data_IF_338290873700
#
_entry.id   IF_338290873700
#
_cell.length_a   1.000
_cell.length_b   1.000
_cell.length_c   1.000
_cell.angle_alpha   90.00
_cell.angle_beta   90.00
_cell.angle_gamma   90.00
#
_symmetry.space_group_name_H-M   'P 1'
#
loop_
_entity.id
_entity.type
_entity.pdbx_description
1 polymer ?
#
# COMPACT_ATOMS: atom_id res chain seq x y z
N UNK A 1 -7.61 -47.71 -73.81
CA UNK A 1 -8.73 -49.28 -74.02
C UNK A 1 -9.31 -49.55 -72.74
N UNK A 2 -10.68 -48.67 -72.11
CA UNK A 2 -11.59 -49.39 -71.70
C UNK A 2 -11.41 -49.99 -69.98
N UNK A 3 -11.70 -49.32 -69.22
CA UNK A 3 -13.29 -50.14 -68.65
C UNK A 3 -13.36 -49.29 -66.86
N UNK A 4 -14.12 -48.15 -66.86
CA UNK A 4 -14.55 -47.74 -65.84
C UNK A 4 -15.84 -48.73 -65.14
N UNK A 5 -15.73 -49.05 -63.93
CA UNK A 5 -16.90 -50.05 -63.50
C UNK A 5 -17.13 -49.33 -62.14
N UNK A 6 -18.48 -48.46 -61.91
CA UNK A 6 -18.82 -47.97 -60.91
C UNK A 6 -19.58 -48.69 -59.73
N UNK A 7 -19.37 -49.40 -58.55
CA UNK A 7 -20.08 -49.76 -57.57
C UNK A 7 -20.97 -49.02 -56.89
N UNK A 8 -22.02 -48.79 -56.85
CA UNK A 8 -22.35 -47.99 -55.63
C UNK A 8 -22.84 -49.19 -54.85
N UNK A 9 -22.75 -48.57 -53.45
CA UNK A 9 -22.84 -49.21 -52.10
C UNK A 9 -23.77 -48.31 -51.15
N UNK A 10 -24.79 -48.66 -50.39
CA UNK A 10 -25.83 -47.78 -50.12
C UNK A 10 -25.31 -46.77 -48.66
N UNK A 11 -25.82 -45.64 -48.57
CA UNK A 11 -25.56 -44.71 -47.63
C UNK A 11 -26.55 -45.56 -45.97
N UNK A 12 -25.27 -45.69 -45.56
CA UNK A 12 -26.31 -45.75 -44.06
C UNK A 12 -26.24 -45.03 -43.25
N UNK A 13 -27.15 -44.07 -42.74
CA UNK A 13 -27.75 -43.02 -42.13
C UNK A 13 -27.32 -43.84 -40.62
N UNK A 14 -26.02 -43.02 -40.37
CA UNK A 14 -25.95 -43.44 -38.56
C UNK A 14 -26.28 -42.22 -38.19
N UNK A 15 -26.94 -42.18 -37.51
CA UNK A 15 -28.00 -41.24 -36.57
C UNK A 15 -26.34 -40.53 -35.04
N UNK A 16 -25.47 -39.55 -35.29
CA UNK A 16 -24.62 -39.31 -34.41
C UNK A 16 -25.25 -38.32 -33.26
N UNK A 17 -25.72 -39.38 -32.49
CA UNK A 17 -26.36 -38.36 -31.05
C UNK A 17 -25.46 -37.77 -30.53
N UNK A 18 -25.32 -36.07 -30.84
CA UNK A 18 -23.74 -35.71 -29.98
C UNK A 18 -24.06 -35.57 -28.60
N UNK A 19 -23.91 -36.11 -27.85
CA UNK A 19 -24.07 -35.45 -26.34
C UNK A 19 -23.20 -34.68 -25.78
N UNK A 20 -23.74 -33.40 -26.21
CA UNK A 20 -23.32 -32.76 -25.32
C UNK A 20 -23.05 -32.77 -23.83
N UNK A 21 -21.75 -33.33 -23.69
CA UNK A 21 -21.64 -33.50 -22.47
C UNK A 21 -20.70 -31.99 -21.79
N UNK A 22 -21.48 -30.89 -21.25
CA UNK A 22 -21.45 -29.62 -20.75
C UNK A 22 -20.49 -29.68 -19.80
N UNK A 23 -19.31 -29.80 -19.93
CA UNK A 23 -17.94 -30.01 -18.79
C UNK A 23 -18.24 -28.56 -18.19
N UNK A 24 -19.13 -28.52 -17.43
CA UNK A 24 -18.76 -27.01 -15.88
C UNK A 24 -17.50 -27.65 -15.18
N UNK A 25 -16.86 -26.90 -15.92
CA UNK A 25 -15.21 -26.27 -15.26
C UNK A 25 -15.75 -25.53 -14.06
N UNK A 26 -16.18 -26.50 -13.27
CA UNK A 26 -16.18 -26.07 -11.74
C UNK A 26 -14.30 -25.52 -11.63
N UNK A 27 -14.30 -24.27 -11.76
CA UNK A 27 -13.12 -23.68 -11.22
C UNK A 27 -13.13 -24.20 -10.10
N UNK A 28 -12.35 -24.75 -9.19
CA UNK A 28 -11.64 -24.53 -8.25
C UNK A 28 -11.66 -23.28 -7.35
N UNK A 29 -11.92 -23.06 -6.44
CA UNK A 29 -11.55 -21.65 -5.87
C UNK A 29 -9.91 -21.56 -5.52
N UNK A 30 -9.36 -20.88 -6.12
CA UNK A 30 -7.82 -20.21 -6.14
C UNK A 30 -7.06 -20.57 -4.79
N UNK A 31 -6.48 -21.97 -4.71
CA UNK A 31 -6.09 -21.75 -3.06
C UNK A 31 -5.02 -21.13 -2.45
N UNK A 32 -5.69 -20.45 -1.53
CA UNK A 32 -4.95 -19.38 -0.94
C UNK A 32 -3.19 -19.69 -0.85
N UNK A 33 -2.54 -18.81 -0.93
CA UNK A 33 -1.49 -18.93 -0.76
C UNK A 33 -0.96 -18.61 0.58
N UNK A 34 -0.35 -19.78 1.12
CA UNK A 34 0.25 -19.54 2.51
C UNK A 34 1.97 -19.81 3.01
N UNK A 35 2.45 -19.40 3.37
CA UNK A 35 3.88 -18.84 3.48
C UNK A 35 4.22 -19.85 3.96
N UNK A 36 5.87 -20.42 3.74
CA UNK A 36 6.53 -21.66 4.60
C UNK A 36 7.27 -20.86 5.92
N UNK A 37 7.42 -19.62 5.60
CA UNK A 37 8.57 -18.96 6.45
C UNK A 37 7.87 -17.81 7.50
N UNK A 38 6.48 -17.34 7.39
CA UNK A 38 6.30 -16.25 8.12
C UNK A 38 4.41 -16.07 7.70
N UNK A 39 4.11 -16.97 9.17
CA UNK A 39 2.52 -16.55 9.28
C UNK A 39 2.05 -15.82 10.07
N UNK A 40 0.92 -14.45 10.10
CA UNK A 40 0.80 -13.99 11.19
C UNK A 40 -0.71 -14.21 11.88
N UNK A 41 -1.50 -15.12 11.20
CA UNK A 41 -2.53 -15.74 11.54
C UNK A 41 -2.17 -16.65 12.31
N UNK A 42 -2.53 -17.15 13.68
CA UNK A 42 -1.84 -18.02 14.59
C UNK A 42 -2.88 -19.22 14.55
N UNK A 43 -4.23 -19.04 13.86
CA UNK A 43 -5.25 -19.94 13.32
C UNK A 43 -6.32 -20.16 14.85
N UNK A 44 -5.65 -19.29 16.16
CA UNK A 44 -6.05 -19.91 17.27
C UNK A 44 -7.21 -18.54 17.72
N UNK A 45 -7.35 -17.18 17.17
CA UNK A 45 -8.25 -16.06 17.17
C UNK A 45 -6.96 -15.09 17.16
N UNK A 46 -5.70 -15.43 17.68
CA UNK A 46 -4.59 -14.51 17.78
C UNK A 46 -3.76 -14.04 16.62
N UNK A 47 -3.08 -13.27 16.07
CA UNK A 47 -2.05 -12.95 15.41
C UNK A 47 -0.76 -12.26 16.08
N UNK A 48 0.29 -12.34 15.41
CA UNK A 48 1.38 -12.05 15.99
C UNK A 48 2.51 -11.35 14.52
N UNK A 49 2.78 -9.96 15.23
CA UNK A 49 3.26 -8.94 14.56
C UNK A 49 5.08 -9.09 14.20
N UNK A 50 5.28 -8.92 12.89
CA UNK A 50 4.41 -7.94 11.75
C UNK A 50 3.51 -8.88 11.48
N UNK A 51 2.48 -7.98 10.19
CA UNK A 51 1.22 -8.91 9.89
C UNK A 51 1.79 -8.87 8.50
N UNK A 52 2.66 -8.52 7.99
CA UNK A 52 3.20 -8.29 6.21
C UNK A 52 5.20 -8.29 7.05
N UNK A 53 5.34 -9.73 6.69
CA UNK A 53 7.00 -10.00 6.36
C UNK A 53 7.44 -9.52 5.23
N UNK A 54 7.96 -8.49 4.57
CA UNK A 54 8.27 -7.71 3.47
C UNK A 54 8.73 -6.51 3.93
N UNK A 55 9.08 -5.99 2.60
CA UNK A 55 9.37 -4.48 2.74
C UNK A 55 7.89 -4.02 2.02
N UNK A 56 7.15 -3.54 2.88
CA UNK A 56 6.46 -2.57 2.56
C UNK A 56 6.36 -1.35 3.26
N UNK A 57 7.55 -0.04 2.84
CA UNK A 57 7.34 1.16 3.25
C UNK A 57 6.60 1.79 3.53
N UNK A 58 6.44 2.80 4.51
CA UNK A 58 5.41 4.29 4.75
C UNK A 58 4.18 3.47 4.25
N UNK A 59 3.16 2.12 4.57
CA UNK A 59 1.76 1.85 4.45
C UNK A 59 1.12 2.62 4.51
N UNK A 60 -0.20 3.03 4.03
CA UNK A 60 -1.72 3.24 3.58
C UNK A 60 -2.94 2.18 3.75
N UNK A 61 -3.67 2.69 4.43
CA UNK A 61 -5.00 1.72 4.56
C UNK A 61 -6.00 2.15 4.23
N UNK A 62 -6.97 1.88 3.38
CA UNK A 62 -8.68 2.01 3.59
C UNK A 62 -9.38 1.16 3.69
N UNK A 63 -10.73 1.08 4.05
CA UNK A 63 -11.58 0.04 4.45
C UNK A 63 -12.53 0.21 3.15
N UNK A 64 -13.34 -0.58 2.67
CA UNK A 64 -14.26 -0.38 1.77
C UNK A 64 -15.46 -1.28 1.70
N UNK A 65 -16.24 -1.33 2.42
CA UNK A 65 -17.25 -2.48 3.02
C UNK A 65 -17.00 -2.97 3.92
N UNK A 66 -16.43 -4.48 3.63
CA UNK A 66 -15.88 -5.94 4.67
C UNK A 66 -14.19 -6.20 3.90
N UNK A 67 -14.13 -5.13 2.99
CA UNK A 67 -12.81 -4.93 2.16
C UNK A 67 -11.78 -4.15 2.63
N UNK A 68 -10.44 -4.16 3.00
CA UNK A 68 -9.29 -3.43 3.09
C UNK A 68 -8.39 -4.10 2.21
N UNK A 69 -7.44 -2.62 1.75
CA UNK A 69 -6.71 -1.99 1.05
C UNK A 69 -5.74 -1.67 1.56
N UNK A 70 -4.72 -1.77 0.94
CA UNK A 70 -3.05 -1.46 1.34
C UNK A 70 -2.09 -1.42 0.46
N UNK A 71 -1.40 0.17 0.39
CA UNK A 71 -0.56 -0.03 -0.87
C UNK A 71 0.54 0.72 0.33
N UNK A 72 1.72 1.01 -0.77
CA UNK A 72 3.09 1.35 0.20
C UNK A 72 4.15 2.11 -0.50
N UNK A 73 4.76 2.68 -0.21
CA UNK A 73 5.76 3.41 -1.20
C UNK A 73 6.70 2.31 -2.25
N UNK A 74 7.03 2.25 -3.37
CA UNK A 74 7.47 1.31 -4.01
C UNK A 74 8.95 2.01 -4.67
N UNK A 75 9.58 3.09 -4.65
CA UNK A 75 10.67 4.17 -4.90
C UNK A 75 10.82 3.55 -6.99
N UNK A 76 11.82 3.11 -7.30
CA UNK A 76 11.89 3.28 -8.15
C UNK A 76 11.14 1.45 -8.83
N UNK A 77 10.55 0.58 -7.81
CA UNK A 77 10.52 -0.57 -8.31
C UNK A 77 9.16 -0.64 -9.16
N UNK A 78 9.16 -1.58 -9.95
CA UNK A 78 7.73 -1.50 -10.88
C UNK A 78 7.24 -2.54 -11.39
N UNK A 79 6.10 -3.18 -11.46
CA UNK A 79 4.98 -2.42 -11.37
C UNK A 79 4.88 -1.87 -9.50
N UNK A 80 5.18 0.06 -10.14
CA UNK A 80 4.98 0.57 -8.46
C UNK A 80 3.65 0.67 -7.86
N UNK A 81 3.62 0.87 -6.77
CA UNK A 81 2.62 0.80 -5.71
C UNK A 81 1.64 -0.41 -5.71
N UNK A 82 1.52 -1.36 -5.52
CA UNK A 82 1.55 -2.82 -5.21
C UNK A 82 0.27 -2.17 -4.27
N UNK A 83 -1.09 -3.17 -4.63
CA UNK A 83 -2.47 -3.22 -3.81
C UNK A 83 -2.67 -4.79 -3.35
N UNK A 84 -2.76 -4.75 -1.71
CA UNK A 84 -2.23 -5.96 -1.24
C UNK A 84 -3.97 -5.29 -0.73
N UNK A 85 -5.11 -7.10 -0.63
CA UNK A 85 -6.38 -6.63 -0.11
C UNK A 85 -6.41 -7.64 1.10
N UNK A 86 -7.37 -7.78 1.97
CA UNK A 86 -7.10 -8.49 3.40
C UNK A 86 -8.92 -8.24 3.14
N UNK A 87 -9.54 -9.29 4.41
CA UNK A 87 -10.86 -9.26 4.76
C UNK A 87 -10.97 -9.24 6.50
N UNK A 88 -9.41 -9.00 6.96
CA UNK A 88 -9.50 -9.62 8.49
C UNK A 88 -8.46 -8.37 9.11
N UNK A 89 -7.60 -7.73 8.28
CA UNK A 89 -6.37 -6.93 8.64
C UNK A 89 -4.99 -7.93 8.80
N UNK A 90 -5.28 -9.00 8.77
CA UNK A 90 -3.99 -10.08 9.45
C UNK A 90 -3.84 -10.97 8.06
N UNK A 91 -4.32 -11.26 7.07
CA UNK A 91 -4.62 -12.52 5.94
C UNK A 91 -4.77 -11.53 4.74
N UNK A 92 -3.22 -11.20 3.89
CA UNK A 92 -3.37 -10.21 3.09
C UNK A 92 -3.24 -10.84 1.37
N UNK A 93 -3.06 -10.65 0.21
CA UNK A 93 -2.89 -11.09 -0.86
C UNK A 93 -2.69 -9.60 -1.71
N UNK A 94 -1.86 -9.86 -2.50
CA UNK A 94 -1.61 -8.93 -3.59
C UNK A 94 -2.26 -8.91 -4.78
N UNK A 95 -3.10 -7.82 -4.78
CA UNK A 95 -4.77 -8.20 -6.14
C UNK A 95 -3.65 -7.26 -7.17
N UNK A 96 -2.89 -6.30 -7.65
CA UNK A 96 -2.46 -5.60 -8.62
C UNK A 96 -0.88 -4.55 -7.99
N UNK A 97 -1.28 -3.88 -9.28
CA UNK A 97 -0.20 -2.73 -8.89
C UNK A 97 -0.94 -1.37 -9.39
N UNK A 98 -0.60 0.07 -9.12
CA UNK A 98 -1.36 0.71 -9.70
C UNK A 98 -0.54 1.85 -10.70
N UNK A 99 0.81 1.98 -10.58
CA UNK A 99 1.81 2.44 -11.80
C UNK A 99 2.64 1.04 -12.24
N UNK A 100 2.28 1.28 -13.76
CA UNK A 100 2.81 0.36 -14.21
C UNK A 100 4.39 0.72 -14.81
N UNK A 101 4.70 1.96 -15.05
CA UNK A 101 5.97 2.12 -15.17
C UNK A 101 6.34 3.73 -14.45
N UNK A 102 7.76 4.22 -14.53
CA UNK A 102 8.25 5.22 -14.07
C UNK A 102 7.41 6.77 -14.82
N UNK A 103 7.44 7.53 -14.02
CA UNK A 103 7.21 9.12 -14.62
C UNK A 103 8.24 9.64 -14.47
N UNK A 104 8.25 10.71 -15.31
CA UNK A 104 8.02 10.86 -16.27
C UNK A 104 8.39 9.83 -17.58
N UNK A 105 8.05 9.52 -18.38
CA UNK A 105 8.19 8.38 -19.34
C UNK A 105 9.87 8.25 -19.84
N UNK A 106 10.52 7.37 -18.67
CA UNK A 106 11.88 7.85 -18.94
C UNK A 106 12.59 6.80 -19.72
N UNK A 107 12.88 6.95 -20.19
CA UNK A 107 13.26 6.11 -21.60
C UNK A 107 15.02 5.59 -21.59
N UNK A 108 15.12 5.86 -20.44
CA UNK A 108 15.99 5.46 -19.37
C UNK A 108 16.31 3.98 -18.84
N UNK A 109 16.33 2.70 -19.25
CA UNK A 109 16.23 1.69 -18.83
C UNK A 109 17.44 1.74 -17.48
N UNK A 110 18.33 2.22 -17.18
CA UNK A 110 18.81 1.89 -16.29
C UNK A 110 18.41 1.46 -14.34
N UNK A 111 18.84 0.94 -13.86
CA UNK A 111 18.24 0.64 -12.63
C UNK A 111 18.69 1.95 -11.61
N UNK A 112 17.46 2.38 -10.97
CA UNK A 112 17.70 3.77 -10.02
C UNK A 112 17.43 3.04 -8.37
N UNK A 113 17.55 3.80 -7.26
CA UNK A 113 17.85 3.66 -6.18
C UNK A 113 16.82 5.25 -5.50
N UNK A 114 15.87 4.66 -4.53
CA UNK A 114 15.66 5.76 -3.54
C UNK A 114 14.37 6.98 -4.25
N UNK A 115 14.29 7.05 -5.41
CA UNK A 115 13.92 8.02 -5.49
C UNK A 115 12.31 7.58 -6.36
N UNK A 116 11.24 8.53 -6.92
CA UNK A 116 10.35 8.28 -7.66
C UNK A 116 8.90 8.43 -6.41
N UNK A 117 8.67 6.91 -6.07
CA UNK A 117 6.64 6.72 -5.10
C UNK A 117 7.37 6.75 -3.63
N UNK A 118 7.42 7.97 -3.33
CA UNK A 118 7.39 7.60 -1.60
C UNK A 118 6.20 7.87 -1.21
N UNK A 119 6.15 7.87 -0.03
CA UNK A 119 4.82 7.51 1.17
C UNK A 119 3.49 7.74 0.54
N UNK A 120 2.81 7.07 -0.40
CA UNK A 120 1.37 6.98 -0.58
C UNK A 120 0.41 6.83 0.69
N UNK A 121 -0.81 7.77 -0.03
CA UNK A 121 -1.96 7.29 0.48
C UNK A 121 -3.13 7.10 -0.20
N UNK A 122 -3.92 5.87 0.48
CA UNK A 122 -5.15 5.54 -0.94
C UNK A 122 -6.55 6.09 0.36
N UNK A 123 -6.85 6.37 -0.86
CA UNK A 123 -8.52 6.53 -0.13
C UNK A 123 -9.57 5.99 -1.26
N UNK A 124 -10.59 5.73 -0.78
CA UNK A 124 -12.19 5.69 -1.68
C UNK A 124 -13.10 7.03 -1.14
N UNK A 125 -12.86 7.26 -2.32
CA UNK A 125 -14.37 8.52 -2.45
C UNK A 125 -15.27 8.29 -3.94
N UNK A 126 -16.50 8.74 -3.55
CA UNK A 126 -17.79 8.59 -4.69
C UNK A 126 -17.69 7.51 -5.47
N UNK A 127 -17.02 6.07 -4.99
CA UNK A 127 -17.06 5.04 -5.30
C UNK A 127 -15.66 4.83 -6.84
N UNK A 128 -14.65 5.51 -6.24
CA UNK A 128 -13.70 5.50 -6.76
C UNK A 128 -12.37 5.43 -5.53
N UNK A 129 -11.34 4.94 -5.80
CA UNK A 129 -10.09 4.64 -5.37
C UNK A 129 -9.28 5.41 -5.73
N UNK A 130 -8.43 6.55 -5.17
CA UNK A 130 -7.36 7.37 -5.25
C UNK A 130 -6.58 7.14 -4.17
N UNK A 131 -5.12 7.18 -5.17
CA UNK A 131 -3.55 7.04 -4.74
C UNK A 131 -3.06 8.44 -4.88
N UNK A 132 -2.55 8.90 -3.77
CA UNK A 132 -1.68 9.73 -3.78
C UNK A 132 -0.10 9.41 -3.51
N UNK A 133 0.81 10.46 -4.09
CA UNK A 133 2.22 10.29 -3.70
C UNK A 133 3.18 11.20 -3.66
N UNK A 134 4.13 11.36 -3.31
CA UNK A 134 4.97 12.40 -3.63
C UNK A 134 6.42 11.42 -3.95
N UNK A 135 6.58 12.22 -5.22
CA UNK A 135 8.29 12.14 -6.25
C UNK A 135 8.95 13.56 -5.81
N UNK A 136 9.96 13.13 -4.77
CA UNK A 136 10.88 14.04 -4.13
C UNK A 136 11.28 15.10 -5.09
N UNK A 137 11.57 14.88 -6.24
CA UNK A 137 12.09 15.44 -7.12
C UNK A 137 11.33 16.78 -8.08
N UNK A 138 9.87 15.98 -8.47
CA UNK A 138 8.83 16.23 -9.32
C UNK A 138 7.66 16.97 -8.66
N UNK A 139 7.13 16.35 -7.27
CA UNK A 139 6.12 17.13 -6.18
C UNK A 139 4.98 16.01 -6.29
N UNK A 140 3.35 16.39 -6.43
CA UNK A 140 2.45 15.32 -5.61
C UNK A 140 1.44 14.44 -7.56
N UNK A 141 1.74 13.23 -7.49
CA UNK A 141 1.13 12.82 -8.10
C UNK A 141 -0.10 11.69 -7.70
N UNK A 142 -0.98 11.76 -8.50
CA UNK A 142 -2.19 10.88 -7.85
C UNK A 142 -3.05 10.23 -9.40
N UNK A 143 -3.26 8.90 -9.19
CA UNK A 143 -3.79 7.72 -10.23
C UNK A 143 -5.32 7.63 -9.27
N UNK A 144 -6.54 6.89 -10.09
CA UNK A 144 -7.79 6.75 -9.42
C UNK A 144 -8.07 5.11 -10.72
N UNK A 145 -8.65 4.49 -9.73
CA UNK A 145 -9.56 3.43 -10.14
C UNK A 145 -10.76 3.53 -9.59
N UNK A 146 -11.96 2.70 -10.46
CA UNK A 146 -13.04 2.21 -9.74
C UNK A 146 -13.13 0.57 -9.44
N UNK A 147 -12.23 0.22 -9.54
CA UNK A 147 -11.67 -1.44 -9.36
C UNK A 147 -10.17 -1.49 -9.01
N UNK A 148 -9.99 -1.37 -7.48
CA UNK A 148 -8.87 -1.55 -6.79
C UNK A 148 -7.52 -2.50 -7.47
N UNK A 149 -8.05 -3.32 -8.53
CA UNK A 149 -7.60 -4.27 -9.24
C UNK A 149 -6.92 -3.47 -10.49
N UNK A 150 -7.39 -2.17 -10.75
CA UNK A 150 -6.88 -1.35 -11.88
C UNK A 150 -8.28 -1.79 -13.26
N UNK A 151 -7.93 -1.35 -14.05
CA UNK A 151 -7.08 -0.36 -14.62
C UNK A 151 -7.07 0.48 -13.89
N UNK A 152 -6.26 1.45 -13.48
CA UNK A 152 -5.75 2.84 -13.05
C UNK A 152 -5.82 3.69 -14.26
N UNK A 153 -6.20 4.82 -14.20
CA UNK A 153 -5.85 6.33 -14.77
C UNK A 153 -4.37 6.14 -15.22
N UNK A 154 -4.14 6.91 -15.92
CA UNK A 154 -2.66 7.88 -16.00
C UNK A 154 -1.71 8.57 -14.77
N UNK A 155 -1.16 8.55 -14.15
CA UNK A 155 -0.59 9.79 -13.32
C UNK A 155 -0.82 10.90 -13.60
N UNK A 156 -1.61 11.96 -13.04
CA UNK A 156 -1.57 13.42 -12.81
C UNK A 156 -0.84 13.99 -12.21
N UNK A 157 0.41 15.06 -12.52
CA UNK A 157 0.61 16.04 -11.92
C UNK A 157 -0.38 16.63 -10.91
N UNK A 158 -0.81 16.48 -9.46
CA UNK A 158 -1.68 17.32 -8.80
C UNK A 158 -1.12 18.56 -8.46
N UNK A 159 -0.26 18.69 -7.99
CA UNK A 159 1.19 19.99 -7.47
C UNK A 159 2.22 19.30 -7.81
N UNK A 160 3.24 20.43 -8.71
CA UNK A 160 4.62 20.46 -9.02
C UNK A 160 5.39 21.19 -7.66
N UNK A 161 6.20 20.55 -7.05
CA UNK A 161 7.09 20.86 -6.21
C UNK A 161 8.30 20.00 -5.77
N UNK A 162 9.67 20.74 -5.80
CA UNK A 162 10.86 19.71 -5.26
C UNK A 162 10.49 19.62 -3.78
N UNK A 163 10.48 18.31 -3.12
CA UNK A 163 10.51 17.92 -1.99
C UNK A 163 9.46 17.83 -0.76
N UNK A 164 8.47 18.17 -2.14
CA UNK A 164 6.90 17.59 -1.33
C UNK A 164 6.86 16.14 -1.32
N UNK A 165 6.54 15.79 -0.01
CA UNK A 165 6.46 14.54 0.14
C UNK A 165 4.94 13.76 0.74
N UNK A 166 5.00 12.83 1.34
CA UNK A 166 3.57 12.27 2.02
C UNK A 166 1.98 12.39 2.21
N UNK A 167 1.93 12.82 0.66
CA UNK A 167 0.90 13.40 0.59
C UNK A 167 -0.40 12.65 1.13
N UNK A 168 -1.81 13.55 2.08
CA UNK A 168 -2.99 12.71 1.98
C UNK A 168 -4.07 13.91 1.77
N UNK A 169 -5.63 13.47 1.04
CA UNK A 169 -6.27 14.30 0.56
C UNK A 169 -7.16 13.79 1.54
N UNK A 170 -8.37 15.08 1.82
CA UNK A 170 -9.12 14.96 2.37
C UNK A 170 -10.56 15.37 1.74
N UNK A 171 -11.65 14.82 1.76
CA UNK A 171 -12.79 15.31 0.99
C UNK A 171 -14.00 15.70 2.23
N UNK A 172 -13.87 17.02 2.50
CA UNK A 172 -14.37 17.38 3.44
C UNK A 172 -16.26 17.79 3.35
N UNK A 173 -16.94 17.90 4.27
CA UNK A 173 -18.84 18.27 4.39
C UNK A 173 -18.71 19.51 3.84
N UNK A 174 -17.30 20.37 3.51
CA UNK A 174 -17.72 21.64 3.19
C UNK A 174 -17.92 21.65 1.49
N UNK A 175 -17.95 20.08 0.76
CA UNK A 175 -17.40 20.18 -0.33
C UNK A 175 -16.38 20.61 -0.92
N UNK A 176 -15.30 21.01 -0.61
CA UNK A 176 -13.94 21.27 -0.71
C UNK A 176 -12.89 19.61 -0.41
N UNK A 177 -11.54 20.27 -1.48
CA UNK A 177 -10.75 18.81 -1.12
C UNK A 177 -9.29 19.64 -0.25
N UNK A 178 -9.68 18.90 0.89
CA UNK A 178 -7.43 19.55 0.82
C UNK A 178 -6.68 18.62 0.81
N UNK A 179 -5.56 19.13 0.63
CA UNK A 179 -4.35 17.68 1.07
C UNK A 179 -3.31 18.86 1.98
N UNK A 180 -2.93 17.57 2.92
CA UNK A 180 -1.90 17.67 3.73
C UNK A 180 -0.50 16.77 3.28
N UNK A 181 0.32 17.68 3.51
CA UNK A 181 2.05 17.02 3.08
C UNK A 181 2.97 17.46 3.93
N UNK A 182 4.42 16.63 3.80
CA UNK A 182 5.53 17.02 4.59
C UNK A 182 6.27 17.45 3.42
N UNK A 183 7.66 17.90 3.56
CA UNK A 183 8.82 18.34 2.96
C UNK A 183 9.94 17.26 2.87
N UNK A 184 10.92 16.99 1.78
CA UNK A 184 12.52 15.80 2.18
C UNK A 184 13.29 17.47 2.62
N UNK A 185 13.43 17.35 3.53
CA UNK A 185 14.86 18.14 4.06
C UNK A 185 16.32 18.10 2.55
N UNK A 186 16.40 17.36 2.38
CA UNK A 186 17.49 16.49 1.80
C UNK A 186 17.23 17.04 0.01
N UNK A 187 15.55 17.54 -0.52
CA UNK A 187 15.45 18.16 -1.52
C UNK A 187 14.81 19.62 -1.51
N UNK A 188 13.90 19.91 -0.06
CA UNK A 188 13.35 20.98 -0.17
C UNK A 188 14.58 22.22 0.95
N UNK A 189 15.41 21.78 1.49
CA UNK A 189 15.97 22.11 2.72
C UNK A 189 15.17 22.13 3.38
N UNK A 190 14.03 22.50 3.91
CA UNK A 190 12.63 22.13 4.60
C UNK A 190 12.40 20.91 4.97
N UNK A 191 12.31 20.78 6.13
CA UNK A 191 11.44 19.66 7.06
C UNK A 191 10.75 20.13 8.51
N UNK A 192 10.28 19.02 8.96
CA UNK A 192 9.68 19.00 10.68
C UNK A 192 8.61 20.01 10.46
N UNK A 193 7.66 20.18 9.14
CA UNK A 193 6.39 20.81 9.35
C UNK A 193 5.34 20.10 8.71
N UNK A 194 4.08 20.14 8.46
CA UNK A 194 2.93 19.98 8.13
C UNK A 194 2.59 20.65 7.45
N UNK A 195 1.90 20.37 6.06
CA UNK A 195 1.61 21.78 4.92
C UNK A 195 0.34 21.20 4.90
N UNK A 196 -1.01 22.34 3.99
CA UNK A 196 -2.21 21.98 3.82
C UNK A 196 -2.59 22.91 2.46
N UNK A 197 -3.05 22.38 1.14
CA UNK A 197 -3.68 23.21 0.47
C UNK A 197 -5.10 22.96 -0.19
N UNK A 198 -5.74 23.75 -0.74
CA UNK A 198 -6.90 23.02 -1.63
C UNK A 198 -6.56 22.38 -2.57
N UNK A 199 -7.19 21.53 -2.60
CA UNK A 199 -7.38 20.71 -4.22
C UNK A 199 -8.68 21.11 -4.85
N UNK A 200 -8.56 21.30 -6.25
CA UNK A 200 -9.90 20.91 -7.18
C UNK A 200 -11.17 20.12 -6.76
N UNK A 201 -11.81 20.39 -7.15
CA UNK A 201 -12.80 19.35 -6.34
C UNK A 201 -12.91 17.83 -7.52
N UNK A 202 -12.64 17.53 -8.29
CA UNK A 202 -12.33 16.06 -8.83
C UNK A 202 -10.55 15.84 -7.93
N UNK A 203 -10.29 16.90 -7.06
CA UNK A 203 -8.58 16.45 -7.02
C UNK A 203 -7.36 16.61 -7.44
N UNK A 204 -7.39 16.61 -8.95
CA UNK A 204 -6.81 16.65 -9.82
C UNK A 204 -5.71 17.49 -9.94
N UNK A 205 -5.72 18.85 -9.05
CA UNK A 205 -5.16 19.74 -8.73
C UNK A 205 -4.93 20.62 -7.96
N UNK A 206 -4.01 21.44 -7.09
CA UNK A 206 -3.85 22.32 -6.24
C UNK A 206 -4.57 23.55 -6.74
N UNK A 207 -5.20 24.16 -5.99
CA UNK A 207 -5.61 25.08 -6.37
C UNK A 207 -5.48 26.36 -5.82
N UNK A 208 -4.25 26.20 -4.32
CA UNK A 208 -4.08 27.42 -3.49
C UNK A 208 -2.71 27.12 -3.29
N UNK A 209 -1.85 28.13 -2.39
CA UNK A 209 -0.72 28.07 -1.99
C UNK A 209 -0.66 27.12 -0.83
N UNK A 210 0.14 26.00 -0.47
CA UNK A 210 0.86 25.27 0.88
C UNK A 210 0.61 26.45 1.80
N UNK A 211 0.37 26.07 2.99
CA UNK A 211 0.47 26.61 4.31
C UNK A 211 0.69 25.78 5.35
N UNK A 212 1.56 26.49 6.08
CA UNK A 212 2.12 25.56 7.31
C UNK A 212 1.01 25.51 8.39
N UNK A 213 0.74 24.20 8.74
CA UNK A 213 -0.18 24.54 10.10
C UNK A 213 -0.03 23.62 10.98
N UNK A 214 1.33 23.25 11.38
CA UNK A 214 2.22 22.34 12.12
C UNK A 214 3.82 22.69 11.96
N UNK A 215 4.32 23.38 12.87
CA UNK A 215 5.76 23.12 12.99
C UNK A 215 6.35 22.06 14.19
N UNK A 216 6.92 21.12 13.60
CA UNK A 216 7.64 19.90 14.40
C UNK A 216 8.99 20.36 15.30
N UNK A 217 9.77 21.47 14.71
CA UNK A 217 11.29 21.88 15.13
C UNK A 217 11.38 21.76 16.18
N UNK A 218 10.56 22.02 17.15
CA UNK A 218 11.10 21.91 18.85
C UNK A 218 10.80 20.73 19.55
N UNK A 219 9.32 20.48 19.29
CA UNK A 219 9.08 18.90 20.56
C UNK A 219 9.01 18.03 19.17
N UNK A 220 8.66 17.63 17.62
CA UNK A 220 8.22 17.15 17.07
C UNK A 220 9.18 16.84 15.64
N UNK A 221 10.87 16.64 15.86
CA UNK A 221 12.02 16.74 15.29
C UNK A 221 11.44 15.34 13.74
N UNK A 222 11.72 16.06 12.12
CA UNK A 222 11.17 15.17 11.85
C UNK A 222 9.77 14.39 11.42
N UNK A 223 8.61 15.68 12.14
CA UNK A 223 7.33 15.27 11.07
C UNK A 223 7.30 14.97 9.86
N UNK A 224 6.87 14.29 9.87
CA UNK A 224 6.56 13.73 8.26
C UNK A 224 5.13 12.83 8.50
N UNK A 225 5.41 12.25 7.16
CA UNK A 225 4.38 10.94 6.73
C UNK A 225 2.21 11.40 7.00
N UNK A 226 2.09 12.24 6.93
CA UNK A 226 0.58 12.99 7.57
C UNK A 226 -0.24 12.30 6.93
N UNK A 227 -1.12 11.30 7.40
CA UNK A 227 -2.54 10.58 7.21
C UNK A 227 -3.73 11.58 7.90
N UNK A 228 -4.37 11.90 6.79
CA UNK A 228 -5.73 13.20 6.86
C UNK A 228 -6.85 12.84 7.43
N UNK A 229 -7.57 12.66 8.54
CA UNK A 229 -8.90 11.56 8.65
C UNK A 229 -10.04 13.16 9.76
N UNK A 230 -11.39 13.26 9.40
CA UNK A 230 -12.20 13.66 10.54
C UNK A 230 -13.24 12.64 10.80
N UNK A 231 -13.25 13.17 12.05
CA UNK A 231 -14.06 12.21 13.04
C UNK A 231 -14.69 13.31 14.40
N UNK A 232 -16.14 12.77 14.19
CA UNK A 232 -17.21 13.53 15.91
C UNK A 232 -16.98 15.49 15.76
N UNK A 233 -16.66 15.97 14.74
CA UNK A 233 -16.22 16.92 14.45
C UNK A 233 -14.69 17.42 14.36
N UNK A 234 -13.66 17.05 14.55
CA UNK A 234 -12.69 17.23 14.68
C UNK A 234 -12.13 16.59 13.18
N UNK A 235 -10.96 17.62 13.00
CA UNK A 235 -9.92 17.39 11.86
C UNK A 235 -8.36 16.59 12.39
N UNK A 236 -7.86 15.45 12.23
CA UNK A 236 -7.07 14.77 12.66
C UNK A 236 -5.79 14.29 11.55
N UNK A 237 -4.61 14.64 12.35
CA UNK A 237 -3.59 14.44 11.30
C UNK A 237 -2.88 13.32 12.25
N UNK A 238 -2.72 12.18 11.77
CA UNK A 238 -1.63 11.69 12.41
C UNK A 238 -0.43 11.30 11.38
N UNK A 239 0.67 11.70 12.43
CA UNK A 239 2.30 11.88 11.69
C UNK A 239 3.30 11.42 12.69
N UNK A 240 3.98 10.62 11.82
CA UNK A 240 5.40 10.14 13.06
C UNK A 240 6.34 11.64 13.17
N UNK A 241 7.07 11.56 14.30
CA UNK A 241 8.04 11.95 14.16
C UNK A 241 9.46 11.32 14.96
N UNK A 242 10.78 11.83 14.92
CA UNK A 242 11.75 11.10 15.50
C UNK A 242 12.66 10.50 14.95
N UNK A 243 12.36 10.21 13.06
CA UNK A 243 13.02 9.54 12.59
C UNK A 243 12.07 7.99 12.70
N UNK A 244 12.63 7.16 11.54
CA UNK A 244 12.70 5.54 11.07
C UNK A 244 13.25 5.00 12.31
N UNK A 245 14.38 4.99 12.65
CA UNK A 245 15.12 4.25 13.88
C UNK A 245 14.74 4.21 15.10
N UNK A 246 13.98 5.37 15.64
CA UNK A 246 13.51 5.97 16.71
C UNK A 246 12.30 6.65 16.64
N UNK A 247 11.51 6.71 15.80
CA UNK A 247 10.09 7.77 15.91
C UNK A 247 8.93 7.31 16.53
N UNK A 248 8.12 8.16 16.37
CA UNK A 248 6.70 7.86 17.43
C UNK A 248 6.01 8.36 16.85
N UNK A 249 4.74 7.81 16.88
CA UNK A 249 3.74 8.21 16.53
C UNK A 249 3.04 9.50 17.26
N UNK A 250 2.81 10.80 16.60
CA UNK A 250 1.81 12.24 17.08
C UNK A 250 0.41 12.06 16.30
N UNK A 251 -0.84 12.60 17.05
CA UNK A 251 -1.50 13.17 16.64
C UNK A 251 -2.10 14.81 16.54
N UNK A 252 -2.04 15.14 15.87
CA UNK A 252 -2.71 16.94 15.44
C UNK A 252 -4.43 16.57 15.56
N UNK A 253 -5.16 17.53 16.01
CA UNK A 253 -6.77 17.36 16.85
C UNK A 253 -6.60 18.91 16.53
N UNK A 254 -7.51 19.38 15.65
CA UNK A 254 -8.10 20.93 15.54
C UNK A 254 -9.82 20.66 15.06
N UNK A 255 -10.59 21.84 15.70
CA UNK A 255 -12.02 21.95 15.16
C UNK A 255 -12.06 22.72 13.80
N UNK A 256 -10.96 22.88 13.40
CA UNK A 256 -10.87 23.98 12.20
C UNK A 256 -9.54 23.33 10.95
N UNK A 257 -10.04 23.31 10.24
CA UNK A 257 -8.85 22.48 9.07
C UNK A 257 -7.31 23.29 9.00
N UNK A 258 -7.39 24.15 9.12
CA UNK A 258 -6.56 25.01 9.27
C UNK A 258 -5.81 25.27 10.56
N UNK A 259 -5.83 24.75 11.50
CA UNK A 259 -5.87 24.61 13.18
C UNK A 259 -6.15 26.09 13.85
N UNK A 260 -5.75 26.46 15.15
CA UNK A 260 -4.60 25.53 15.69
C UNK A 260 -4.65 24.87 15.83
N UNK A 261 -3.84 24.00 15.52
CA UNK A 261 -3.55 21.98 15.95
C UNK A 261 -3.24 22.15 17.80
N UNK A 262 -3.70 21.41 18.11
CA UNK A 262 -3.24 20.36 19.81
C UNK A 262 -2.51 19.29 19.04
N UNK A 263 -1.92 18.46 20.11
CA UNK A 263 -0.97 17.21 19.58
C UNK A 263 -0.81 16.50 21.02
N UNK A 264 -0.97 14.83 20.64
CA UNK A 264 -0.48 14.38 21.77
C UNK A 264 0.63 13.03 20.95
N UNK A 265 1.23 12.13 21.67
CA UNK A 265 2.06 11.51 21.13
C UNK A 265 1.48 10.00 21.61
N UNK A 266 0.74 9.06 20.71
CA UNK A 266 -0.34 8.08 20.98
C UNK A 266 0.32 6.80 20.76
N UNK A 267 1.22 6.47 20.43
CA UNK A 267 2.34 5.48 20.22
C UNK A 267 3.97 5.36 20.20
N UNK A 268 4.76 4.67 20.96
CA UNK A 268 6.11 5.20 21.15
C UNK A 268 6.72 3.54 21.64
N UNK A 269 7.52 3.42 21.39
CA UNK A 269 8.37 2.22 21.48
C UNK A 269 8.21 1.43 22.90
N UNK A 270 7.96 2.41 23.63
CA UNK A 270 8.29 1.84 25.38
C UNK A 270 9.14 0.77 25.63
N UNK A 271 8.65 -0.15 26.08
CA UNK A 271 9.55 -1.20 26.43
C UNK A 271 9.43 -2.44 25.30
N UNK A 272 8.51 -2.15 23.96
CA UNK A 272 8.36 -3.25 23.52
C UNK A 272 9.94 -3.31 22.35
N UNK A 273 10.13 -4.26 22.27
CA UNK A 273 11.22 -4.56 20.50
C UNK A 273 11.13 -3.84 19.33
N UNK A 274 9.49 -3.60 19.53
CA UNK A 274 9.28 -2.97 17.92
C UNK A 274 9.75 -1.30 18.05
N UNK A 275 11.21 -0.98 17.50
CA UNK A 275 11.92 0.55 17.45
C UNK A 275 10.84 0.99 16.28
N UNK A 276 10.83 2.16 16.62
CA UNK A 276 10.33 3.85 15.95
C UNK A 276 9.36 2.99 15.19
N UNK A 277 8.18 2.87 15.77
CA UNK A 277 6.92 3.01 15.40
C UNK A 277 6.30 4.03 13.95
N UNK A 278 6.69 3.90 12.97
CA UNK A 278 6.51 5.14 12.02
C UNK A 278 5.82 4.72 10.93
N UNK A 279 5.11 6.01 10.94
CA UNK A 279 4.18 6.57 9.75
C UNK A 279 2.95 4.77 8.88
N UNK A 280 2.01 5.15 8.84
CA UNK A 280 0.82 4.34 8.93
C UNK A 280 -0.66 4.85 8.71
N UNK A 281 -1.85 3.76 8.70
CA UNK A 281 -3.07 4.60 8.47
C UNK A 281 -3.82 4.45 9.90
N UNK A 282 -4.87 4.43 10.05
CA UNK A 282 -5.45 4.24 10.88
C UNK A 282 -6.76 3.80 9.74
N UNK A 283 -7.68 2.64 10.27
CA UNK A 283 -8.94 2.18 9.68
C UNK A 283 -9.73 1.48 11.21
N UNK A 284 -11.24 1.58 10.78
CA UNK A 284 -12.27 0.69 11.45
C UNK A 284 -12.61 -0.42 10.91
N UNK A 285 -13.23 -1.68 11.81
CA UNK A 285 -14.01 -2.39 11.36
C UNK A 285 -15.36 -2.74 11.43
N UNK A 286 -15.90 -3.58 10.53
CA UNK A 286 -17.45 -3.29 10.36
C UNK A 286 -18.28 -4.04 11.73
N UNK A 287 -17.46 -3.52 12.85
CA UNK A 287 -18.33 -4.03 13.99
C UNK A 287 -17.79 -2.84 14.99
N UNK A 288 -16.91 -2.08 14.96
CA UNK A 288 -16.90 -0.56 15.36
C UNK A 288 -15.96 -0.69 16.34
N UNK A 289 -14.42 -2.04 15.91
CA UNK A 289 -13.36 -1.86 16.45
C UNK A 289 -12.62 -1.02 15.89
N UNK A 290 -11.06 -0.18 16.20
CA UNK A 290 -9.86 0.47 15.47
C UNK A 290 -8.70 -0.29 15.45
N UNK A 291 -8.36 0.21 14.49
CA UNK A 291 -7.09 -0.62 14.31
C UNK A 291 -5.98 0.15 14.01
N UNK A 292 -4.51 0.44 13.87
CA UNK A 292 -3.66 1.18 13.40
C UNK A 292 -2.59 0.05 13.02
N UNK A 293 -2.00 0.55 11.30
CA UNK A 293 -1.26 -0.16 10.92
C UNK A 293 0.36 0.57 10.95
N UNK A 294 1.72 0.47 11.46
CA UNK A 294 2.21 1.36 10.86
C UNK A 294 3.79 0.11 10.67
N UNK A 295 4.66 0.99 10.01
CA UNK A 295 6.33 0.11 10.03
C UNK A 295 6.95 -0.12 11.20
N UNK A 296 8.04 -1.13 11.44
CA UNK A 296 9.08 -0.97 11.59
C UNK A 296 10.16 -1.57 11.00
N UNK A 297 11.56 -0.11 10.69
CA UNK A 297 12.41 -0.58 9.92
C UNK A 297 13.58 -1.48 10.51
N UNK A 298 13.89 -3.05 10.08
CA UNK A 298 14.53 -3.78 10.43
C UNK A 298 15.08 -4.27 9.29
N UNK A 299 16.28 -3.10 9.23
CA UNK A 299 17.77 -3.21 8.55
C UNK A 299 17.63 -3.92 6.76
N UNK A 300 18.13 -5.04 6.59
CA UNK A 300 18.23 -5.82 5.08
C UNK A 300 16.60 -6.16 5.12
N UNK A 301 15.77 -6.65 6.05
CA UNK A 301 14.66 -7.14 5.68
C UNK A 301 13.66 -6.08 5.26
N UNK A 302 13.86 -4.43 5.65
CA UNK A 302 12.93 -4.00 4.94
C UNK A 302 12.05 -3.15 5.91
N UNK A 303 10.91 -2.33 5.75
CA UNK A 303 9.99 -1.97 6.62
C UNK A 303 9.00 -2.47 6.46
N UNK A 304 8.97 -3.72 7.75
CA UNK A 304 7.95 -4.65 8.34
C UNK A 304 6.54 -3.89 8.96
N UNK A 305 5.45 -4.37 8.20
CA UNK A 305 4.26 -3.68 8.52
C UNK A 305 3.65 -4.57 9.91
N UNK A 306 3.48 -3.72 10.68
CA UNK A 306 2.91 -3.94 12.09
C UNK A 306 0.80 -3.82 12.28
N UNK A 307 0.70 -4.16 12.93
CA UNK A 307 -1.22 -4.20 13.22
C UNK A 307 -1.64 -3.75 14.80
N UNK A 308 -1.89 -2.54 14.83
CA UNK A 308 -2.02 -2.42 16.25
C UNK A 308 -3.62 -2.09 16.85
N UNK A 309 -3.75 -2.72 18.22
CA UNK A 309 -5.38 -2.38 18.40
C UNK A 309 -5.26 -0.61 18.68
N UNK A 310 -6.58 0.25 18.71
CA UNK A 310 -6.70 1.44 18.98
C UNK A 310 -7.79 1.56 19.13
N UNK A 311 -7.45 2.23 20.33
CA UNK A 311 -9.10 3.18 21.00
C UNK A 311 -9.05 4.71 20.92
N UNK A 312 -10.19 4.97 20.77
CA UNK A 312 -10.61 7.04 21.70
C UNK A 312 -10.99 6.53 22.68
N UNK A 313 -10.18 7.76 23.48
CA UNK A 313 -10.37 7.92 24.53
C UNK A 313 -10.55 9.68 24.67
N UNK A 314 -11.60 10.61 25.17
CA UNK A 314 -11.91 11.70 25.06
C UNK A 314 -11.35 12.67 23.96
N UNK A 315 -11.69 11.61 22.96
CA UNK A 315 -11.30 12.09 20.88
C UNK A 315 -9.92 12.06 21.31
N UNK A 316 -8.71 11.41 21.77
CA UNK A 316 -7.51 10.96 21.15
C UNK A 316 -7.30 9.77 21.11
N UNK A 317 -7.05 9.29 20.08
CA UNK A 317 -6.37 7.64 20.15
C UNK A 317 -5.54 7.44 20.71
N UNK A 318 -5.52 6.57 20.89
CA UNK A 318 -4.28 5.13 22.31
C UNK A 318 -4.13 4.34 21.38
N UNK A 319 -2.90 4.01 20.61
CA UNK A 319 -2.52 3.17 19.84
C UNK A 319 -1.49 2.25 20.52
N UNK A 320 -2.07 0.67 20.24
CA UNK A 320 -1.31 -0.49 20.81
C UNK A 320 -2.01 -0.69 22.69
N UNK A 321 -0.94 -0.70 23.54
CA UNK A 321 -1.34 -1.12 24.50
C UNK A 321 -0.76 -0.21 25.74
N UNK A 322 -1.62 0.92 26.23
CA UNK A 322 -1.38 1.81 27.24
C UNK A 322 -0.83 0.76 28.52
N UNK A 323 0.18 0.77 28.65
CA UNK A 323 0.35 0.26 29.99
C UNK A 323 0.27 0.80 31.76
N UNK A 324 0.60 2.42 31.54
CA UNK A 324 0.86 3.64 32.72
C UNK A 324 0.03 4.56 32.89
N UNK A 325 -1.11 4.21 31.65
CA UNK A 325 -2.26 5.25 31.48
C UNK A 325 -2.05 6.83 31.17
N UNK A 326 -0.27 6.66 30.81
CA UNK A 326 -0.35 8.31 29.97
C UNK A 326 -1.40 9.06 28.89
N UNK A 327 -1.90 7.62 28.03
CA UNK A 327 -2.50 7.80 26.81
C UNK A 327 -1.47 7.24 25.60
N UNK A 328 -0.18 7.32 25.81
CA UNK A 328 0.53 7.16 24.65
C UNK A 328 0.88 5.26 25.02
N UNK A 329 0.39 4.56 23.99
CA UNK A 329 0.51 3.05 23.64
C UNK A 329 1.94 2.24 23.62
N UNK A 330 1.97 1.51 23.63
CA UNK A 330 3.14 0.29 22.88
C UNK A 330 3.18 -0.41 22.00
N UNK A 331 3.72 -1.01 21.38
CA UNK A 331 3.17 -1.77 20.26
C UNK A 331 3.01 -3.23 20.63
N UNK A 332 2.11 -3.69 20.82
CA UNK A 332 1.95 -5.57 20.53
C UNK A 332 3.15 -6.31 19.98
N UNK A 333 3.16 -7.55 19.91
CA UNK A 333 4.02 -9.04 19.50
C UNK A 333 2.98 -9.62 19.09
N UNK A 334 1.57 -10.07 20.05
CA UNK A 334 0.83 -10.61 19.89
C UNK A 334 -0.28 -10.37 20.56
N UNK A 335 -1.53 -10.30 19.63
CA UNK A 335 -2.40 -10.12 20.21
C UNK A 335 -3.70 -10.54 19.10
N UNK A 336 -4.76 -10.58 19.88
CA UNK A 336 -6.24 -11.03 19.80
C UNK A 336 -6.62 -10.44 17.81
N UNK A 337 -6.94 -11.35 17.14
CA UNK A 337 -7.28 -10.43 15.88
C UNK A 337 -8.63 -9.37 15.66
N UNK A 338 -8.75 -8.91 14.87
CA UNK A 338 -9.50 -7.87 14.62
C UNK A 338 -10.87 -8.80 14.86
N UNK A 339 -11.91 -8.05 15.19
CA UNK A 339 -13.34 -8.69 14.67
C UNK A 339 -13.74 -7.79 13.96
N UNK A 340 -13.89 -9.02 12.76
CA UNK A 340 -15.00 -8.60 11.23
C UNK A 340 -16.24 -8.95 11.04
N UNK A 341 -16.75 -9.62 12.03
CA UNK A 341 -17.82 -10.77 12.38
C UNK A 341 -17.52 -11.63 11.99
N UNK A 342 -16.71 -12.32 11.06
CA UNK A 342 -16.65 -13.25 10.83
C UNK A 342 -15.25 -13.94 10.69
N UNK A 343 -14.89 -15.37 10.57
CA UNK A 343 -13.52 -15.98 9.99
C UNK A 343 -13.36 -15.63 8.67
N UNK A 344 -12.38 -15.51 8.37
CA UNK A 344 -11.41 -15.75 7.15
C UNK A 344 -10.41 -16.92 7.13
N UNK A 345 -10.28 -17.61 5.92
CA UNK A 345 -9.00 -18.43 5.49
C UNK A 345 -7.95 -18.08 5.71
N UNK A 346 -7.04 -18.39 6.05
CA UNK A 346 -5.29 -18.22 6.62
C UNK A 346 -4.70 -17.94 5.05
N UNK A 347 -4.52 -16.73 4.68
CA UNK A 347 -3.62 -16.60 3.50
C UNK A 347 -2.37 -15.33 3.71
N UNK A 348 -1.23 -15.82 3.04
CA UNK A 348 -0.06 -14.69 3.09
C UNK A 348 -0.43 -13.63 2.03
N UNK A 349 0.93 -12.77 1.37
CA UNK A 349 1.45 -12.50 -0.03
C UNK A 349 2.07 -13.59 -0.67
N UNK A 350 1.94 -13.87 -1.68
CA UNK A 350 3.02 -14.39 -2.31
C UNK A 350 4.52 -14.12 -2.14
N UNK A 351 5.22 -15.13 -1.90
CA UNK A 351 6.75 -14.79 -1.90
C UNK A 351 7.23 -15.99 -2.18
N UNK A 352 7.12 -17.13 -3.26
CA UNK A 352 7.59 -17.73 -4.30
C UNK A 352 7.07 -17.98 -5.46
N UNK A 353 7.86 -18.32 -6.96
CA UNK A 353 6.98 -18.62 -7.93
C UNK A 353 7.71 -20.04 -8.39
N UNK A 354 7.24 -20.35 -8.96
CA UNK A 354 7.27 -21.63 -9.58
C UNK A 354 7.79 -22.10 -11.14
N UNK A 355 7.68 -20.94 -11.64
CA UNK A 355 8.03 -20.13 -12.56
C UNK A 355 7.00 -21.08 -14.30
N UNK A 356 6.10 -21.71 -13.42
CA UNK A 356 4.93 -22.58 -14.86
C UNK A 356 4.13 -21.76 -15.76
N UNK A 357 4.39 -19.98 -15.40
CA UNK A 357 3.27 -19.42 -16.09
C UNK A 357 4.11 -18.61 -17.68
N UNK A 358 3.48 -18.09 -18.15
CA UNK A 358 4.28 -16.97 -19.24
C UNK A 358 4.45 -15.52 -18.97
N UNK A 359 4.10 -15.27 -17.74
CA UNK A 359 3.88 -13.73 -17.01
C UNK A 359 4.68 -14.17 -15.30
N UNK A 360 4.73 -13.01 -14.88
CA UNK A 360 6.17 -13.11 -13.69
C UNK A 360 4.16 -12.74 -12.73
N UNK A 361 4.68 -13.33 -11.39
CA UNK A 361 3.19 -13.17 -10.57
C UNK A 361 3.66 -11.44 -10.38
N UNK A 362 2.54 -11.07 -9.50
CA UNK A 362 2.30 -9.76 -8.95
C UNK A 362 3.60 -9.73 -7.99
N UNK A 363 3.97 -10.23 -7.34
CA UNK A 363 5.51 -10.06 -5.66
C UNK A 363 6.49 -9.66 -7.11
N UNK A 364 6.46 -10.13 -8.06
CA UNK A 364 7.77 -9.29 -8.74
C UNK A 364 7.72 -7.85 -9.07
N UNK A 365 8.57 -6.82 -8.83
CA UNK A 365 8.77 -5.56 -9.23
C UNK A 365 10.36 -5.93 -9.90
N UNK A 366 10.45 -4.51 -11.01
CA UNK A 366 12.14 -4.82 -11.46
C UNK A 366 12.54 -2.78 -11.03
N UNK A 367 13.73 -2.88 -10.37
CA UNK A 367 14.64 -1.65 -9.92
C UNK A 367 14.24 -0.67 -11.13
N UNK A 368 13.73 -0.73 -12.29
CA UNK A 368 12.96 0.41 -13.40
C UNK A 368 12.61 0.17 -14.22
N UNK A 369 12.05 0.59 -15.26
CA UNK A 369 11.45 0.10 -16.11
C UNK A 369 11.54 -1.37 -16.73
N UNK A 370 10.84 -2.47 -16.68
CA UNK A 370 11.15 -3.40 -17.18
C UNK A 370 11.38 -3.68 -18.65
N UNK A 371 12.75 -4.32 -18.80
CA UNK A 371 13.67 -4.77 -20.28
C UNK A 371 13.52 -6.23 -20.31
N UNK A 372 13.24 -6.59 -21.70
CA UNK A 372 13.33 -8.00 -21.54
C UNK A 372 14.54 -8.67 -22.04
N UNK A 373 15.72 -7.75 -21.91
CA UNK A 373 17.02 -8.32 -21.78
C UNK A 373 17.14 -8.95 -20.13
N UNK A 374 16.45 -8.39 -19.06
CA UNK A 374 17.00 -8.62 -17.88
C UNK A 374 16.52 -9.78 -17.37
N UNK A 375 15.58 -10.56 -18.06
CA UNK A 375 15.50 -11.56 -17.55
C UNK A 375 14.34 -12.67 -18.96
N UNK A 376 14.77 -14.25 -18.85
CA UNK A 376 14.02 -15.48 -19.33
C UNK A 376 13.24 -16.25 -18.22
N UNK A 377 12.07 -16.59 -18.68
CA UNK A 377 11.52 -17.65 -18.54
C UNK A 377 10.40 -18.04 -19.55
N UNK A 378 10.16 -19.24 -19.75
CA UNK A 378 9.13 -19.19 -20.79
C UNK A 378 8.01 -20.62 -20.38
N UNK A 379 7.53 -20.64 -18.81
CA UNK A 379 6.82 -21.24 -18.52
C UNK A 379 6.71 -22.78 -18.12
N UNK A 380 7.45 -23.73 -18.74
CA UNK A 380 7.84 -25.00 -19.04
C UNK A 380 8.98 -25.56 -18.43
N UNK A 381 10.20 -24.80 -18.07
CA UNK A 381 11.46 -24.96 -17.14
C UNK A 381 11.60 -24.99 -15.87
N UNK A 382 10.30 -24.22 -15.48
CA UNK A 382 10.42 -23.84 -13.83
C UNK A 382 11.40 -23.16 -12.78
N UNK A 383 11.93 -21.93 -13.77
CA UNK A 383 12.54 -21.44 -13.56
C UNK A 383 12.75 -20.12 -14.06
N UNK A 384 13.49 -18.97 -13.26
CA UNK A 384 13.46 -17.73 -14.51
C UNK A 384 14.92 -17.73 -14.34
N UNK A 385 15.55 -17.36 -15.86
CA UNK A 385 17.03 -16.68 -16.20
C UNK A 385 17.24 -15.43 -16.23
N UNK A 386 18.13 -14.72 -14.81
CA UNK A 386 18.39 -13.19 -14.80
C UNK A 386 19.73 -13.43 -15.22
N UNK A 387 20.05 -12.05 -16.10
CA UNK A 387 20.84 -11.73 -16.84
C UNK A 387 21.79 -10.74 -16.14
N UNK A 388 23.03 -10.61 -16.03
CA UNK A 388 24.07 -9.81 -14.53
C UNK A 388 23.47 -8.87 -15.47
N UNK A 389 23.47 -7.37 -15.00
CA UNK A 389 23.33 -5.90 -15.57
C UNK A 389 24.09 -4.98 -14.84
N UNK A 390 24.72 -4.48 -15.43
CA UNK A 390 25.66 -2.93 -14.40
C UNK A 390 24.57 -1.85 -13.28
N UNK A 391 25.07 -2.29 -12.30
CA UNK A 391 24.37 -1.42 -11.30
C UNK A 391 24.79 0.12 -11.31
N UNK A 392 24.10 1.22 -10.98
CA UNK A 392 24.60 2.44 -10.64
C UNK A 392 26.20 2.73 -9.86
N UNK A 393 27.08 3.51 -9.79
CA UNK A 393 28.01 3.02 -8.86
C UNK A 393 28.06 3.97 -7.81
N UNK A 394 26.51 4.70 -7.49
CA UNK A 394 26.11 4.81 -5.98
C UNK A 394 25.10 4.00 -5.51
N UNK A 395 24.69 2.84 -5.98
CA UNK A 395 23.77 1.84 -5.38
C UNK A 395 24.57 1.33 -4.33
N UNK A 396 23.91 1.58 -3.57
CA UNK A 396 25.01 1.14 -2.17
C UNK A 396 24.33 0.27 -1.20
N UNK A 397 22.54 0.39 -1.35
CA UNK A 397 21.95 -0.88 -0.95
C UNK A 397 20.65 -1.15 -1.88
N UNK A 398 20.38 -2.60 -0.98
CA UNK A 398 19.15 -2.94 -2.10
C UNK A 398 17.71 -2.85 -1.53
N UNK A 399 18.18 -1.80 -0.34
CA UNK A 399 16.56 -1.26 -0.17
C UNK A 399 16.43 0.08 -0.67
N UNK A 400 14.90 0.18 -1.22
CA UNK A 400 14.15 0.99 -2.72
C UNK A 400 13.96 2.08 -0.95
#
# INVERSE_FOLDING_TARGET
VTGVQTCALPILKRLITLCLLGSCFLSAPAQNYVSQAWVADQGNGTYKNPVLYADYSDPDICRVGNDYYLTSSSFNCLPGLQILHSKDLVNWTIIGAAVPYALPPVTDVRPEHGNRVWAPSIRHHNGEFYIFWGDPDQGVFMVKAKDPKGPWSEPVLVKAGKGIIDTTPLWDDDGRVYLVHAYAGSRAGLKSVITICELSADASKAITQSRIIFDGHEAHQTCEGPKFYKRNGYYYIFHPAGGVPTGWQVVLRSKNVYGPYEWKTVLAQGNSPVNGPHQGGWVDTPTGEDWFMHFQDVGAYGRLVHLQPMKWVDDWPVIGVDKDGDGCGEPVLTYKKPNVGKNYPICTPQESDEFDGYTLSPQWQWQANINEKWAYFNGGEGFVRLYSYPVPEDYKSLRS
#
